data_IF_694729522326
#
_entry.id   IF_694729522326
#
_cell.length_a   1.000
_cell.length_b   1.000
_cell.length_c   1.000
_cell.angle_alpha   90.00
_cell.angle_beta   90.00
_cell.angle_gamma   90.00
#
_symmetry.space_group_name_H-M   'P 1'
#
loop_
_entity.id
_entity.type
_entity.pdbx_description
1 polymer ?
#
# COMPACT_ATOMS: atom_id res chain seq x y z
N UNK A 1 -64.10 22.00 -55.68
CA UNK A 1 -63.83 20.72 -55.48
C UNK A 1 -64.28 19.92 -53.94
N UNK A 2 -65.68 20.31 -53.56
CA UNK A 2 -66.45 20.37 -52.17
C UNK A 2 -66.96 18.71 -52.24
N UNK A 3 -65.80 18.45 -51.27
CA UNK A 3 -65.46 17.11 -50.26
C UNK A 3 -67.61 16.59 -49.75
N UNK A 4 -67.85 16.19 -50.14
CA UNK A 4 -69.03 15.77 -49.80
C UNK A 4 -69.12 14.44 -48.02
N UNK A 5 -68.88 15.21 -47.32
CA UNK A 5 -68.99 14.45 -45.54
C UNK A 5 -70.03 14.02 -44.85
N UNK A 6 -71.31 14.40 -45.88
CA UNK A 6 -72.40 13.56 -45.17
C UNK A 6 -72.50 12.04 -46.35
N UNK A 7 -71.98 11.56 -47.66
CA UNK A 7 -72.04 10.63 -47.32
C UNK A 7 -71.42 9.64 -46.79
N UNK A 8 -70.33 10.09 -45.94
CA UNK A 8 -69.55 9.46 -45.52
C UNK A 8 -69.80 9.02 -43.99
N UNK A 9 -70.87 9.80 -43.45
CA UNK A 9 -71.11 9.55 -42.01
C UNK A 9 -72.64 8.43 -42.38
N UNK A 10 -73.13 8.73 -43.60
CA UNK A 10 -74.02 7.55 -44.02
C UNK A 10 -73.78 6.20 -44.15
N UNK A 11 -72.08 6.16 -44.75
CA UNK A 11 -71.51 4.87 -44.94
C UNK A 11 -70.94 4.40 -43.48
N UNK A 12 -70.61 5.23 -42.31
CA UNK A 12 -70.35 4.57 -41.06
C UNK A 12 -71.26 4.11 -40.21
N UNK A 13 -73.00 4.86 -40.58
CA UNK A 13 -73.98 4.21 -39.56
C UNK A 13 -74.62 2.93 -40.23
N UNK A 14 -74.13 2.42 -41.26
CA UNK A 14 -74.36 1.22 -42.24
C UNK A 14 -73.44 0.19 -41.48
N UNK A 15 -72.10 0.65 -41.05
CA UNK A 15 -71.20 -0.80 -40.19
C UNK A 15 -70.92 -0.87 -39.07
N UNK A 16 -71.90 -0.76 -38.09
CA UNK A 16 -72.09 -0.91 -36.71
C UNK A 16 -73.05 -2.29 -36.32
N UNK A 17 -73.72 -2.68 -37.13
CA UNK A 17 -74.51 -3.62 -37.12
C UNK A 17 -73.58 -5.02 -37.29
N UNK A 18 -72.55 -5.41 -36.20
CA UNK A 18 -71.58 -6.60 -36.01
C UNK A 18 -72.58 -6.83 -35.13
N UNK A 19 -73.67 -8.23 -35.57
CA UNK A 19 -73.65 -9.15 -34.77
C UNK A 19 -72.69 -10.08 -34.09
N UNK A 20 -72.92 -9.73 -32.56
CA UNK A 20 -72.60 -10.72 -31.44
C UNK A 20 -72.39 -12.46 -31.91
N UNK A 21 -71.64 -12.96 -31.91
CA UNK A 21 -72.28 -14.13 -32.44
C UNK A 21 -72.71 -14.95 -31.71
N UNK A 22 -74.24 -15.88 -31.65
CA UNK A 22 -75.62 -16.01 -30.79
C UNK A 22 -75.20 -16.76 -30.05
N UNK A 23 -73.57 -17.10 -30.03
CA UNK A 23 -73.62 -17.95 -28.82
C UNK A 23 -73.05 -17.33 -27.78
N UNK A 24 -73.06 -15.94 -27.87
CA UNK A 24 -72.73 -15.31 -27.27
C UNK A 24 -73.56 -14.33 -26.07
N UNK A 25 -74.99 -14.21 -26.86
CA UNK A 25 -76.39 -13.87 -26.20
C UNK A 25 -76.99 -15.44 -25.15
N UNK A 26 -76.90 -16.46 -25.69
CA UNK A 26 -77.34 -17.27 -25.19
C UNK A 26 -76.64 -17.52 -23.81
N UNK A 27 -75.13 -17.15 -23.75
CA UNK A 27 -74.13 -17.31 -22.75
C UNK A 27 -74.55 -15.98 -21.42
N UNK A 28 -75.16 -15.28 -21.86
CA UNK A 28 -75.15 -13.65 -21.26
C UNK A 28 -76.69 -13.88 -21.30
N UNK A 29 -77.64 -14.68 -21.67
CA UNK A 29 -78.89 -15.16 -21.24
C UNK A 29 -78.88 -16.01 -20.23
N UNK A 30 -78.33 -17.32 -19.78
CA UNK A 30 -77.92 -18.03 -18.99
C UNK A 30 -77.46 -17.55 -17.83
N UNK A 31 -76.69 -17.11 -18.40
CA UNK A 31 -75.79 -15.65 -16.94
C UNK A 31 -77.14 -14.77 -16.32
N UNK A 32 -78.02 -14.25 -16.88
CA UNK A 32 -79.11 -13.68 -16.28
C UNK A 32 -79.95 -14.12 -15.92
N UNK A 33 -80.04 -15.65 -16.62
CA UNK A 33 -81.57 -16.58 -16.15
C UNK A 33 -81.06 -17.12 -14.64
N UNK A 34 -79.60 -17.16 -14.22
CA UNK A 34 -78.80 -17.82 -13.13
C UNK A 34 -79.58 -16.54 -12.09
N UNK A 35 -80.83 -16.59 -11.26
CA UNK A 35 -81.05 -15.61 -10.08
C UNK A 35 -80.97 -16.16 -8.91
N UNK A 36 -79.52 -16.92 -8.85
CA UNK A 36 -78.61 -16.96 -7.37
C UNK A 36 -78.74 -16.26 -6.79
N UNK A 37 -79.72 -16.11 -5.35
CA UNK A 37 -79.85 -15.14 -4.48
C UNK A 37 -78.30 -14.45 -3.89
N UNK A 38 -77.37 -15.36 -4.20
CA UNK A 38 -75.75 -15.66 -4.14
C UNK A 38 -74.72 -15.18 -5.05
N UNK A 39 -75.15 -14.93 -5.93
CA UNK A 39 -74.07 -14.57 -7.34
C UNK A 39 -73.30 -12.84 -6.50
N UNK A 40 -73.65 -12.34 -6.13
CA UNK A 40 -73.00 -10.72 -5.87
C UNK A 40 -71.67 -11.54 -4.38
N UNK A 41 -72.31 -12.67 -3.44
CA UNK A 41 -71.61 -13.04 -2.52
C UNK A 41 -70.33 -13.82 -3.25
N UNK A 42 -70.74 -14.43 -4.38
CA UNK A 42 -69.60 -15.88 -4.56
C UNK A 42 -69.05 -14.60 -6.16
N UNK A 43 -68.76 -13.71 -6.74
CA UNK A 43 -68.58 -12.90 -7.20
C UNK A 43 -67.27 -11.89 -5.91
N UNK A 44 -67.70 -11.30 -5.04
CA UNK A 44 -67.00 -10.74 -3.53
C UNK A 44 -65.96 -12.25 -3.28
N UNK A 45 -66.97 -13.05 -2.76
CA UNK A 45 -65.61 -14.01 -2.56
C UNK A 45 -64.74 -14.66 -3.37
N UNK A 46 -64.73 -14.77 -4.83
CA UNK A 46 -63.84 -14.85 -5.90
C UNK A 46 -62.88 -13.61 -5.73
N UNK A 47 -63.56 -12.61 -5.71
CA UNK A 47 -62.35 -11.35 -5.79
C UNK A 47 -61.74 -11.13 -4.04
N UNK A 48 -61.90 -11.38 -2.88
CA UNK A 48 -61.31 -11.39 -1.91
C UNK A 48 -60.59 -12.99 -2.43
N UNK A 49 -60.79 -13.70 -2.63
CA UNK A 49 -59.93 -15.40 -2.85
C UNK A 49 -59.11 -14.96 -3.69
N UNK A 50 -59.20 -13.81 -4.51
CA UNK A 50 -57.81 -13.66 -6.46
C UNK A 50 -57.47 -12.59 -5.06
N UNK A 51 -57.70 -11.21 -3.97
CA UNK A 51 -57.00 -10.18 -3.32
C UNK A 51 -55.73 -11.23 -2.21
N UNK A 52 -56.42 -12.15 -2.21
CA UNK A 52 -55.47 -13.01 -0.65
C UNK A 52 -54.58 -13.90 -1.43
N UNK A 53 -54.81 -13.96 -2.52
CA UNK A 53 -54.18 -15.41 -3.58
C UNK A 53 -52.98 -13.66 -4.26
N UNK A 54 -52.96 -13.17 -4.63
CA UNK A 54 -52.28 -12.15 -5.26
C UNK A 54 -50.64 -12.31 -3.92
N UNK A 55 -51.71 -11.65 -2.47
CA UNK A 55 -51.09 -11.26 -1.44
C UNK A 55 -49.90 -12.63 -1.00
N UNK A 56 -50.07 -13.76 -1.20
CA UNK A 56 -49.16 -14.64 -0.80
C UNK A 56 -47.79 -15.17 -1.63
N UNK A 57 -47.83 -14.43 -2.45
CA UNK A 57 -46.48 -14.18 -3.49
C UNK A 57 -45.71 -13.37 -3.29
N UNK A 58 -44.19 -13.48 -3.04
CA UNK A 58 -43.55 -12.74 -3.07
C UNK A 58 -42.13 -12.86 -3.75
N UNK A 59 -41.33 -11.51 -3.96
CA UNK A 59 -40.06 -11.93 -4.21
C UNK A 59 -38.89 -11.20 -3.20
N UNK A 60 -37.92 -12.53 -3.10
CA UNK A 60 -36.08 -12.31 -2.36
C UNK A 60 -35.22 -11.63 -3.30
N UNK A 61 -34.54 -10.34 -3.49
CA UNK A 61 -33.78 -10.14 -3.83
C UNK A 61 -32.77 -10.83 -3.81
N UNK A 62 -31.54 -10.92 -4.68
CA UNK A 62 -30.45 -11.94 -4.73
C UNK A 62 -29.05 -11.56 -3.33
N UNK A 63 -29.56 -10.46 -3.06
CA UNK A 63 -28.62 -9.96 -1.44
C UNK A 63 -29.74 -9.86 -0.62
N UNK A 64 -30.67 -10.32 -0.21
CA UNK A 64 -31.62 -10.43 0.79
C UNK A 64 -31.79 -11.99 1.13
N UNK A 65 -32.48 -11.97 2.17
CA UNK A 65 -33.03 -12.72 3.14
C UNK A 65 -34.48 -12.59 3.79
N UNK A 66 -35.39 -13.40 3.16
CA UNK A 66 -36.81 -13.05 3.80
C UNK A 66 -36.96 -14.08 5.01
N UNK A 67 -36.94 -13.16 6.28
CA UNK A 67 -37.44 -13.76 7.96
C UNK A 67 -39.32 -13.66 7.95
N UNK A 68 -39.62 -14.92 7.77
CA UNK A 68 -41.17 -14.98 7.87
C UNK A 68 -41.34 -15.50 9.82
N UNK A 69 -42.60 -14.51 10.05
CA UNK A 69 -42.80 -14.01 10.85
C UNK A 69 -44.12 -14.72 10.86
N UNK A 70 -45.15 -15.87 11.75
CA UNK A 70 -46.42 -16.14 11.85
C UNK A 70 -46.96 -15.34 13.41
N UNK A 71 -47.93 -14.32 13.48
CA UNK A 71 -48.72 -13.93 14.11
C UNK A 71 -47.12 -13.66 15.29
N UNK A 72 -46.26 -13.10 15.07
CA UNK A 72 -45.04 -12.53 15.42
C UNK A 72 -43.84 -13.67 15.85
N UNK A 73 -44.24 -14.80 15.92
CA UNK A 73 -43.45 -16.23 15.93
C UNK A 73 -42.52 -16.35 14.90
N UNK A 74 -41.02 -16.42 14.75
CA UNK A 74 -40.25 -16.90 13.58
C UNK A 74 -40.62 -18.54 13.06
N UNK A 75 -40.75 -18.71 12.29
CA UNK A 75 -41.46 -20.02 11.77
C UNK A 75 -40.11 -20.40 10.41
N UNK A 76 -39.64 -19.83 9.41
CA UNK A 76 -38.47 -19.77 8.80
C UNK A 76 -37.86 -18.77 7.87
N UNK A 77 -36.86 -19.49 7.53
CA UNK A 77 -36.09 -17.94 6.77
C UNK A 77 -36.07 -18.69 5.03
N UNK A 78 -36.46 -17.53 4.11
CA UNK A 78 -36.82 -17.25 2.73
C UNK A 78 -35.35 -17.15 1.86
N UNK A 79 -35.18 -18.25 1.54
CA UNK A 79 -33.91 -17.96 0.30
C UNK A 79 -34.32 -17.00 -1.54
N UNK A 80 -33.52 -16.47 -1.55
CA UNK A 80 -33.68 -16.06 -3.06
C UNK A 80 -34.42 -16.08 -3.38
N UNK A 81 -35.70 -15.56 -4.83
CA UNK A 81 -36.42 -15.87 -5.44
C UNK A 81 -37.97 -15.88 -5.21
N UNK A 82 -38.52 -16.23 -5.84
CA UNK A 82 -40.18 -16.62 -5.73
C UNK A 82 -40.43 -17.20 -5.04
N UNK A 83 -40.99 -16.54 -3.82
CA UNK A 83 -41.46 -17.68 -2.34
C UNK A 83 -43.05 -17.28 -2.67
N UNK A 84 -43.34 -18.36 -1.24
CA UNK A 84 -44.97 -18.35 -0.78
C UNK A 84 -44.71 -18.54 0.53
N UNK A 85 -46.05 -17.24 1.45
CA UNK A 85 -46.32 -16.93 2.32
C UNK A 85 -48.11 -17.33 2.62
N UNK A 86 -48.19 -17.21 3.67
CA UNK A 86 -49.82 -16.85 4.52
C UNK A 86 -49.77 -15.60 3.72
N UNK A 87 -51.28 -15.32 3.37
CA UNK A 87 -51.95 -14.13 3.13
C UNK A 87 -51.45 -13.05 4.17
N UNK A 88 -51.53 -11.47 3.85
CA UNK A 88 -51.06 -10.75 5.26
C UNK A 88 -52.28 -10.73 5.75
N UNK A 89 -51.88 -10.48 7.49
CA UNK A 89 -52.36 -10.94 8.61
C UNK A 89 -51.91 -12.05 9.44
N UNK A 90 -51.56 -12.80 8.68
CA UNK A 90 -51.18 -13.98 9.16
C UNK A 90 -49.53 -14.18 8.97
N UNK A 91 -48.72 -13.77 8.03
CA UNK A 91 -47.16 -14.45 7.76
C UNK A 91 -46.78 -12.33 7.39
N UNK A 92 -46.05 -12.31 8.31
CA UNK A 92 -45.54 -11.35 7.97
C UNK A 92 -43.66 -11.20 7.97
N UNK A 93 -43.15 -10.44 6.37
CA UNK A 93 -42.25 -10.80 6.05
C UNK A 93 -40.96 -9.53 6.62
N UNK A 94 -39.82 -9.81 6.63
CA UNK A 94 -38.91 -8.62 6.87
C UNK A 94 -37.53 -9.41 6.03
N UNK A 95 -37.30 -8.60 5.39
CA UNK A 95 -36.40 -8.09 4.42
C UNK A 95 -34.85 -7.99 5.05
N UNK A 96 -33.83 -8.91 4.90
CA UNK A 96 -32.76 -8.30 5.27
C UNK A 96 -31.15 -8.67 4.48
N UNK A 97 -30.72 -7.78 4.21
CA UNK A 97 -29.77 -7.39 3.39
C UNK A 97 -28.18 -7.92 3.97
N UNK A 98 -28.26 -9.20 3.76
CA UNK A 98 -27.10 -10.35 3.83
C UNK A 98 -25.83 -10.57 3.46
N UNK A 99 -25.77 -9.84 1.99
CA UNK A 99 -24.76 -9.81 1.30
C UNK A 99 -23.92 -7.97 1.39
N UNK A 100 -25.22 -7.67 1.75
CA UNK A 100 -24.45 -6.23 1.86
C UNK A 100 -23.26 -5.65 3.09
N UNK A 101 -22.20 -5.00 2.72
CA UNK A 101 -21.33 -4.26 4.04
C UNK A 101 -22.15 -3.29 4.53
N UNK A 102 -21.96 -3.41 5.55
CA UNK A 102 -22.32 -2.14 6.45
C UNK A 102 -20.82 -1.60 6.70
N UNK A 103 -21.20 -0.28 7.05
CA UNK A 103 -19.56 0.40 8.01
C UNK A 103 -20.36 1.32 8.81
N UNK A 104 -19.45 1.27 10.26
CA UNK A 104 -19.65 2.48 11.35
C UNK A 104 -18.92 2.86 11.13
N UNK A 105 -18.88 4.61 11.27
CA UNK A 105 -17.10 5.06 11.40
C UNK A 105 -17.36 5.56 13.06
N UNK A 106 -16.22 5.74 13.11
CA UNK A 106 -15.95 6.55 14.98
C UNK A 106 -15.00 7.19 14.55
N UNK A 107 -14.95 8.42 15.96
CA UNK A 107 -14.58 9.83 15.59
C UNK A 107 -14.21 10.94 14.18
N UNK A 108 -15.26 10.23 13.34
CA UNK A 108 -15.08 11.42 12.40
C UNK A 108 -16.63 10.66 11.53
N UNK A 109 -16.75 11.76 10.57
CA UNK A 109 -17.95 11.51 9.51
C UNK A 109 -17.81 12.01 8.39
N UNK A 110 -18.27 10.99 7.41
CA UNK A 110 -18.00 11.24 5.95
C UNK A 110 -19.16 12.19 5.54
N UNK A 111 -18.89 13.71 5.04
CA UNK A 111 -19.95 14.32 4.83
C UNK A 111 -20.04 13.87 3.52
N UNK A 112 -19.36 14.20 2.25
CA UNK A 112 -19.60 13.85 0.73
C UNK A 112 -18.37 12.77 0.34
N UNK A 113 -18.95 11.66 -0.64
CA UNK A 113 -18.26 10.87 -1.15
C UNK A 113 -18.23 11.18 -2.95
N UNK A 114 -18.18 12.02 -2.80
CA UNK A 114 -18.16 12.65 -4.60
C UNK A 114 -16.80 12.46 -4.71
N UNK A 115 -16.13 13.05 -5.86
CA UNK A 115 -14.82 13.13 -6.42
C UNK A 115 -13.82 13.68 -5.08
N UNK A 116 -14.18 13.96 -4.29
CA UNK A 116 -13.23 14.33 -3.22
C UNK A 116 -13.90 13.90 -1.66
N UNK A 117 -13.34 12.94 -0.99
CA UNK A 117 -14.26 12.38 0.45
C UNK A 117 -13.71 13.72 1.31
N UNK A 118 -14.44 14.18 2.09
CA UNK A 118 -14.63 15.34 2.89
C UNK A 118 -14.67 14.88 4.48
N UNK A 119 -13.79 14.42 5.43
CA UNK A 119 -14.46 14.15 6.81
C UNK A 119 -14.21 15.75 7.37
N UNK A 120 -15.18 15.39 8.31
CA UNK A 120 -15.52 16.12 9.38
C UNK A 120 -15.58 15.55 10.80
N UNK A 121 -14.62 16.27 11.53
CA UNK A 121 -14.95 15.57 13.07
C UNK A 121 -15.58 16.98 13.67
N UNK A 122 -16.70 16.88 14.80
CA UNK A 122 -17.31 17.06 15.69
C UNK A 122 -16.69 17.21 16.89
N UNK A 123 -16.42 18.24 18.01
CA UNK A 123 -16.26 17.46 19.01
C UNK A 123 -16.39 16.47 19.80
N UNK A 124 -18.05 16.17 19.81
CA UNK A 124 -18.62 14.73 20.64
C UNK A 124 -17.88 13.58 19.74
N UNK A 125 -18.15 13.91 18.09
CA UNK A 125 -16.93 12.53 17.35
C UNK A 125 -15.49 12.29 17.96
N UNK A 126 -14.72 13.46 18.21
CA UNK A 126 -13.81 13.56 18.87
C UNK A 126 -13.53 12.90 20.51
N UNK A 127 -14.70 12.85 20.93
CA UNK A 127 -14.78 12.27 22.25
C UNK A 127 -14.66 11.02 22.56
N UNK A 128 -15.45 10.50 21.28
CA UNK A 128 -15.16 8.88 21.10
C UNK A 128 -13.70 8.27 20.57
N UNK A 129 -13.20 8.75 19.85
CA UNK A 129 -12.23 9.05 19.37
C UNK A 129 -10.91 8.68 20.06
N UNK A 130 -10.73 9.68 20.92
CA UNK A 130 -9.86 9.78 22.38
C UNK A 130 -10.04 8.81 23.13
N UNK A 131 -8.49 7.96 23.36
CA UNK A 131 -8.81 6.77 24.11
C UNK A 131 -6.80 7.08 24.33
N UNK A 132 -6.99 6.20 26.11
CA UNK A 132 -5.57 6.50 26.94
C UNK A 132 -5.07 4.63 26.27
N UNK A 133 -4.30 5.83 26.23
CA UNK A 133 -2.69 4.10 25.88
C UNK A 133 -2.16 3.31 27.56
N UNK A 134 -1.51 2.26 27.30
CA UNK A 134 -0.98 2.04 28.23
C UNK A 134 0.18 2.61 29.26
N UNK A 135 0.70 3.70 28.42
CA UNK A 135 1.69 4.18 29.19
C UNK A 135 1.07 5.60 28.82
N UNK A 136 -0.33 5.69 29.49
CA UNK A 136 -0.79 7.15 29.93
C UNK A 136 -0.68 8.35 29.31
N UNK A 137 -0.61 8.34 27.94
CA UNK A 137 -0.99 8.86 26.61
C UNK A 137 -2.08 9.12 26.20
N UNK A 138 -2.49 10.11 25.72
CA UNK A 138 -4.01 10.38 25.05
C UNK A 138 -3.73 10.31 23.82
N UNK A 139 -4.04 8.92 22.65
CA UNK A 139 -4.03 8.89 21.60
C UNK A 139 -5.61 9.27 20.73
N UNK A 140 -5.61 10.06 19.78
CA UNK A 140 -6.83 10.42 18.39
C UNK A 140 -6.76 8.87 17.54
N UNK A 141 -7.66 8.55 18.05
CA UNK A 141 -7.36 6.89 17.09
C UNK A 141 -8.85 7.07 16.46
N UNK A 142 -9.27 7.06 14.92
CA UNK A 142 -10.29 7.10 13.98
C UNK A 142 -10.53 6.00 13.88
N UNK A 143 -11.13 5.27 13.95
CA UNK A 143 -11.75 3.66 13.09
C UNK A 143 -12.47 3.75 12.47
N UNK A 144 -12.82 2.96 11.36
CA UNK A 144 -14.44 2.10 11.15
C UNK A 144 -14.52 0.41 11.02
N UNK A 145 -15.59 0.08 11.19
CA UNK A 145 -15.99 -1.07 11.55
C UNK A 145 -16.82 -1.36 10.44
N UNK A 146 -16.48 -2.46 9.84
CA UNK A 146 -17.03 -2.96 7.98
C UNK A 146 -17.71 -3.97 9.01
N UNK A 147 -19.10 -4.42 8.84
CA UNK A 147 -19.60 -5.88 8.93
C UNK A 147 -21.10 -6.13 8.12
N UNK A 148 -21.11 -7.48 7.97
CA UNK A 148 -22.55 -7.93 7.51
C UNK A 148 -23.15 -9.11 8.27
N UNK A 149 -24.25 -8.71 8.13
CA UNK A 149 -25.38 -9.65 8.80
C UNK A 149 -25.38 -11.31 7.89
N UNK A 150 -24.44 -12.04 9.14
CA UNK A 150 -24.95 -13.42 9.06
C UNK A 150 -25.58 -14.21 9.36
N UNK A 151 -26.51 -14.11 10.29
CA UNK A 151 -28.01 -14.61 11.01
C UNK A 151 -28.56 -13.31 11.29
N UNK A 152 -29.87 -13.37 10.16
CA UNK A 152 -30.49 -12.97 10.39
C UNK A 152 -31.95 -12.72 11.09
N UNK A 153 -32.02 -13.91 11.93
CA UNK A 153 -32.68 -14.33 13.12
C UNK A 153 -32.22 -13.81 14.35
N UNK A 154 -30.98 -14.19 14.59
CA UNK A 154 -30.07 -13.01 16.02
C UNK A 154 -30.13 -12.12 15.78
N UNK A 155 -30.07 -11.51 14.37
CA UNK A 155 -29.93 -9.75 14.13
C UNK A 155 -31.66 -9.10 14.60
N UNK A 156 -32.55 -10.07 14.37
CA UNK A 156 -33.65 -9.56 14.47
C UNK A 156 -34.84 -9.40 15.69
N UNK A 157 -34.00 -10.83 16.73
CA UNK A 157 -34.67 -11.48 17.33
C UNK A 157 -34.12 -11.32 18.94
N UNK A 158 -32.60 -11.32 18.65
CA UNK A 158 -32.18 -11.61 20.27
C UNK A 158 -31.60 -10.18 20.47
N UNK A 159 -31.67 -9.40 20.10
CA UNK A 159 -31.05 -7.71 20.53
C UNK A 159 -31.77 -6.61 19.64
N UNK A 160 -32.61 -5.97 20.55
CA UNK A 160 -33.73 -5.00 20.54
C UNK A 160 -32.59 -4.00 19.42
N UNK A 161 -31.40 -3.44 19.88
CA UNK A 161 -30.78 -2.40 18.76
C UNK A 161 -29.42 -3.10 18.94
N UNK A 162 -29.25 -3.87 17.28
CA UNK A 162 -27.64 -4.55 16.99
C UNK A 162 -26.59 -3.52 16.82
N UNK A 163 -27.60 -2.04 15.88
CA UNK A 163 -26.42 -1.09 15.83
C UNK A 163 -25.77 -0.79 16.89
N UNK A 164 -26.81 -0.29 17.88
CA UNK A 164 -26.20 0.53 19.20
C UNK A 164 -25.07 -0.08 19.89
N UNK A 165 -25.73 -2.27 20.17
CA UNK A 165 -24.91 -2.95 20.45
C UNK A 165 -23.25 -2.95 20.08
N UNK A 166 -23.27 -3.11 18.26
CA UNK A 166 -22.28 -3.09 17.58
C UNK A 166 -21.49 -1.40 18.15
N UNK A 167 -21.81 -0.49 18.09
CA UNK A 167 -21.23 0.76 18.62
C UNK A 167 -20.50 1.03 20.03
N UNK A 168 -21.46 0.27 20.94
CA UNK A 168 -21.15 0.59 22.34
C UNK A 168 -19.83 -0.49 22.70
N UNK A 169 -20.15 -1.69 21.97
CA UNK A 169 -19.22 -2.65 22.09
C UNK A 169 -17.76 -2.77 21.02
N UNK A 170 -17.93 -1.94 19.81
CA UNK A 170 -16.61 -1.80 19.59
C UNK A 170 -15.57 -0.48 19.51
N UNK A 171 -16.25 0.21 20.73
CA UNK A 171 -15.66 1.49 21.37
C UNK A 171 -15.00 0.71 22.86
N UNK A 172 -15.75 -0.68 23.03
CA UNK A 172 -15.17 -1.30 24.09
C UNK A 172 -14.04 -1.98 24.37
N UNK A 173 -13.86 -2.68 22.54
CA UNK A 173 -13.37 -3.55 22.26
C UNK A 173 -11.94 -2.64 22.38
N UNK A 174 -12.12 -1.71 21.24
CA UNK A 174 -10.97 -0.87 20.60
C UNK A 174 -10.23 0.14 21.69
N UNK A 175 -10.95 -0.12 22.84
CA UNK A 175 -10.31 0.79 24.04
C UNK A 175 -9.78 0.13 24.76
N UNK A 176 -9.85 -1.35 25.08
CA UNK A 176 -9.38 -2.47 25.57
C UNK A 176 -8.14 -2.59 25.15
N UNK A 177 -7.75 -3.01 23.67
CA UNK A 177 -7.16 -2.94 23.27
C UNK A 177 -5.87 -2.19 22.93
N UNK A 178 -6.48 -0.80 23.11
CA UNK A 178 -5.38 0.50 22.73
C UNK A 178 -4.86 0.75 24.05
N UNK A 179 -5.66 -0.17 25.31
CA UNK A 179 -5.43 0.53 26.64
C UNK A 179 -3.85 -0.35 27.22
N UNK A 180 -3.82 -1.64 26.15
CA UNK A 180 -2.68 -2.08 26.42
C UNK A 180 -1.77 -1.91 25.71
N UNK A 181 -1.23 -1.40 25.18
CA UNK A 181 -0.89 -0.74 24.21
C UNK A 181 0.21 0.49 24.59
N UNK A 182 1.20 0.60 23.69
CA UNK A 182 2.16 2.11 23.98
C UNK A 182 1.68 2.81 22.62
N UNK A 183 1.64 4.70 23.42
CA UNK A 183 1.48 5.40 21.73
C UNK A 183 2.18 5.33 20.96
N UNK A 184 3.91 5.17 20.59
CA UNK A 184 4.70 4.29 19.63
C UNK A 184 3.93 3.53 18.75
N UNK A 185 3.82 1.82 19.55
CA UNK A 185 2.84 1.15 18.80
C UNK A 185 1.09 1.24 18.14
N UNK A 186 0.61 2.42 18.89
CA UNK A 186 -0.97 2.85 18.59
C UNK A 186 -0.41 3.59 17.18
N UNK A 187 0.70 4.17 16.94
CA UNK A 187 0.85 4.79 15.61
C UNK A 187 1.47 4.21 14.69
N UNK A 188 2.18 3.01 14.78
CA UNK A 188 3.12 2.14 14.31
C UNK A 188 2.56 0.75 13.42
N UNK A 189 1.91 0.37 14.00
CA UNK A 189 1.16 -1.35 14.58
C UNK A 189 -0.28 -1.58 14.22
N UNK A 190 -0.81 -0.40 13.92
CA UNK A 190 -2.47 -0.10 13.40
C UNK A 190 -2.65 -1.04 12.33
N UNK A 191 -2.88 -2.16 11.62
CA UNK A 191 -2.78 -3.43 11.37
C UNK A 191 -3.02 -4.43 12.54
N UNK A 192 -1.71 -4.65 13.16
CA UNK A 192 -2.06 -5.58 13.81
C UNK A 192 -3.15 -5.29 15.07
N UNK A 193 -2.86 -4.21 15.92
CA UNK A 193 -4.81 -3.83 16.68
C UNK A 193 -5.52 -3.90 16.11
N UNK A 194 -6.02 -3.56 14.97
CA UNK A 194 -7.08 -3.78 14.32
C UNK A 194 -7.69 -5.03 14.04
N UNK A 195 -6.54 -6.25 13.40
CA UNK A 195 -6.98 -7.63 13.84
C UNK A 195 -7.10 -7.80 15.13
N UNK A 196 -6.36 -7.70 15.61
CA UNK A 196 -6.81 -8.09 17.36
C UNK A 196 -8.01 -7.41 17.76
N UNK A 197 -8.39 -6.05 17.62
CA UNK A 197 -9.66 -5.92 18.14
C UNK A 197 -10.64 -6.42 17.41
N UNK A 198 -10.59 -6.96 16.40
CA UNK A 198 -11.57 -7.73 15.45
C UNK A 198 -11.92 -9.06 15.84
N UNK A 199 -11.23 -9.59 16.19
CA UNK A 199 -10.96 -10.92 16.89
C UNK A 199 -11.89 -10.74 18.07
N UNK A 200 -11.30 -10.02 18.84
CA UNK A 200 -12.50 -9.90 20.44
C UNK A 200 -13.55 -9.26 19.83
N UNK A 201 -13.84 -7.94 19.18
CA UNK A 201 -15.16 -7.82 18.72
C UNK A 201 -16.12 -8.78 18.62
N UNK A 202 -15.49 -9.65 17.23
CA UNK A 202 -16.31 -10.93 16.72
C UNK A 202 -16.55 -11.96 17.92
N UNK A 203 -16.09 -12.49 18.95
CA UNK A 203 -15.65 -12.87 20.06
C UNK A 203 -17.18 -12.60 20.80
N UNK A 204 -17.29 -11.18 21.29
CA UNK A 204 -18.25 -10.65 22.24
C UNK A 204 -19.66 -10.68 21.32
N UNK A 205 -19.70 -10.19 20.10
CA UNK A 205 -21.07 -10.02 19.59
C UNK A 205 -21.61 -11.51 19.29
N UNK A 206 -20.53 -12.66 18.84
CA UNK A 206 -21.14 -14.11 18.90
C UNK A 206 -21.87 -14.11 20.37
N UNK A 207 -21.00 -13.84 21.67
CA UNK A 207 -21.54 -14.16 22.72
C UNK A 207 -22.80 -13.81 23.15
N UNK A 208 -22.93 -12.35 22.90
CA UNK A 208 -24.23 -11.80 22.45
C UNK A 208 -25.59 -12.09 21.69
N UNK A 209 -25.15 -13.22 20.59
CA UNK A 209 -25.93 -13.41 19.59
C UNK A 209 -26.50 -12.59 18.53
N UNK A 210 -25.92 -11.39 18.89
CA UNK A 210 -25.91 -10.56 17.55
C UNK A 210 -26.37 -10.90 15.89
N UNK A 211 -25.93 -11.76 15.78
CA UNK A 211 -26.04 -12.40 14.37
C UNK A 211 -25.31 -11.73 13.29
N UNK A 212 -24.16 -10.50 13.47
CA UNK A 212 -23.25 -10.04 12.84
C UNK A 212 -22.28 -10.52 12.66
N UNK A 213 -21.50 -11.17 11.49
CA UNK A 213 -20.28 -11.19 11.09
C UNK A 213 -19.30 -9.62 10.89
N UNK A 214 -17.78 -9.31 11.32
CA UNK A 214 -17.21 -8.49 11.33
C UNK A 214 -16.32 -9.03 9.98
N UNK A 215 -16.15 -7.88 9.05
CA UNK A 215 -15.45 -7.89 7.91
C UNK A 215 -14.15 -7.40 8.21
N UNK A 216 -14.29 -6.54 8.89
CA UNK A 216 -12.87 -5.76 9.27
C UNK A 216 -12.66 -4.65 9.91
N UNK A 217 -11.94 -4.18 10.11
CA UNK A 217 -11.69 -3.03 11.12
C UNK A 217 -10.55 -1.99 10.35
N UNK A 218 -10.82 -1.15 10.43
CA UNK A 218 -9.52 -0.10 9.52
C UNK A 218 -9.46 1.02 10.66
N UNK A 219 -8.55 1.08 11.40
CA UNK A 219 -7.72 2.17 11.96
C UNK A 219 -7.36 3.16 10.65
N UNK A 220 -7.55 4.29 11.10
CA UNK A 220 -6.97 5.91 10.21
C UNK A 220 -6.11 6.49 10.76
N UNK A 221 -5.86 7.50 10.21
CA UNK A 221 -4.43 8.32 11.09
C UNK A 221 -4.57 8.23 11.60
N UNK A 222 -3.68 7.14 13.11
CA UNK A 222 -3.96 7.84 14.64
C UNK A 222 -2.83 9.15 15.15
N UNK A 223 -3.21 9.81 15.84
CA UNK A 223 -2.69 11.11 16.01
C UNK A 223 -2.46 11.02 17.87
N UNK A 224 -1.42 12.26 18.19
CA UNK A 224 -2.12 12.71 19.30
C UNK A 224 -2.95 14.05 19.51
N UNK A 225 -3.46 14.28 20.51
CA UNK A 225 -4.28 15.17 20.34
C UNK A 225 -3.59 16.67 19.75
N UNK A 226 -4.30 17.99 19.21
CA UNK A 226 -3.66 18.60 18.97
C UNK A 226 -2.97 19.50 19.16
N UNK A 227 -3.13 20.14 20.88
CA UNK A 227 -2.63 20.59 21.24
C UNK A 227 -1.07 20.14 22.24
N UNK A 228 -0.81 18.87 22.23
CA UNK A 228 0.26 18.52 22.57
C UNK A 228 1.24 17.64 21.18
N UNK A 229 0.85 17.63 19.94
CA UNK A 229 1.51 16.94 18.98
C UNK A 229 2.93 18.16 18.68
N UNK A 230 2.94 19.55 18.93
CA UNK A 230 3.84 19.78 18.73
C UNK A 230 5.53 19.31 19.77
N UNK A 231 4.75 19.22 21.48
CA UNK A 231 5.81 19.00 22.07
C UNK A 231 6.04 17.51 21.61
N UNK A 232 5.11 16.13 21.50
CA UNK A 232 5.37 14.83 20.85
C UNK A 232 6.65 14.83 19.63
N UNK A 233 6.40 15.63 18.71
CA UNK A 233 7.24 16.09 17.46
C UNK A 233 8.29 16.24 18.01
N UNK A 234 8.56 17.09 18.97
CA UNK A 234 9.94 17.52 19.76
C UNK A 234 10.83 16.23 20.38
N UNK A 235 10.14 15.72 21.28
CA UNK A 235 10.46 14.52 21.91
C UNK A 235 10.84 13.85 20.84
N UNK A 236 10.14 13.33 19.83
CA UNK A 236 10.63 12.34 18.78
C UNK A 236 11.90 12.83 17.71
N UNK A 237 11.85 14.15 17.77
CA UNK A 237 12.86 14.52 17.02
C UNK A 237 14.39 14.33 17.68
N UNK A 238 14.05 15.07 18.93
CA UNK A 238 15.19 14.56 20.02
C UNK A 238 16.06 13.21 19.82
N UNK A 239 15.11 12.21 20.31
CA UNK A 239 15.11 11.04 20.48
C UNK A 239 16.19 10.72 18.54
N UNK A 240 15.42 10.72 17.90
CA UNK A 240 16.19 10.46 16.06
C UNK A 240 17.46 11.23 16.22
N UNK A 241 17.31 12.59 16.38
CA UNK A 241 19.02 13.71 16.72
C UNK A 241 19.72 12.59 17.64
N UNK A 242 19.36 12.08 18.93
CA UNK A 242 20.42 11.12 19.71
C UNK A 242 20.83 9.77 18.94
N UNK A 243 20.12 8.96 18.29
CA UNK A 243 20.38 8.23 17.76
C UNK A 243 20.80 8.02 16.36
N UNK A 244 21.03 9.72 15.77
CA UNK A 244 21.84 9.96 14.31
C UNK A 244 23.18 10.19 15.06
N UNK A 245 23.38 10.42 16.22
CA UNK A 245 24.71 11.27 16.82
C UNK A 245 25.20 10.01 17.07
N UNK A 246 24.62 8.60 17.78
CA UNK A 246 25.25 7.39 18.14
C UNK A 246 25.98 6.74 16.93
N UNK A 247 25.03 6.90 15.72
CA UNK A 247 25.28 6.23 14.14
C UNK A 247 26.18 7.00 13.21
N UNK A 248 26.44 8.18 13.75
CA UNK A 248 27.91 9.09 13.05
C UNK A 248 29.07 8.36 13.94
N UNK A 249 28.89 8.40 15.36
CA UNK A 249 30.45 8.45 16.28
C UNK A 249 30.39 7.11 15.85
N UNK A 250 29.99 5.92 15.87
CA UNK A 250 30.26 4.51 15.32
C UNK A 250 30.83 4.28 13.96
N UNK A 251 30.13 5.40 13.35
CA UNK A 251 30.46 5.52 11.51
C UNK A 251 32.06 5.90 11.54
N UNK A 252 32.53 7.03 12.52
CA UNK A 252 33.72 7.66 12.56
C UNK A 252 34.30 6.83 12.81
N UNK A 253 34.36 5.89 14.04
CA UNK A 253 34.86 5.00 14.54
C UNK A 253 35.56 3.40 13.88
N UNK A 254 34.47 2.92 13.33
CA UNK A 254 34.61 2.41 11.81
C UNK A 254 35.60 2.71 10.52
N UNK A 255 35.47 3.95 10.74
CA UNK A 255 36.24 4.31 9.87
C UNK A 255 38.16 4.57 10.18
N UNK A 256 37.90 5.48 11.53
CA UNK A 256 39.29 5.85 11.52
C UNK A 256 40.08 4.50 12.29
N UNK A 257 39.66 3.53 12.53
CA UNK A 257 40.47 2.55 13.19
C UNK A 257 40.79 1.21 12.18
N UNK A 258 39.92 1.20 11.11
CA UNK A 258 40.58 0.21 9.73
C UNK A 258 41.60 0.81 9.04
N UNK A 259 41.44 2.57 8.94
CA UNK A 259 42.45 3.43 7.75
C UNK A 259 43.43 3.41 9.11
N UNK A 260 43.61 3.63 9.65
CA UNK A 260 44.91 3.70 11.09
C UNK A 260 45.56 2.56 10.94
N UNK A 261 44.75 1.62 11.07
CA UNK A 261 45.38 0.03 11.21
C UNK A 261 46.00 -0.05 9.58
N UNK A 262 45.27 0.11 8.45
CA UNK A 262 46.05 -0.09 7.20
C UNK A 262 46.89 0.74 6.97
N UNK A 263 47.30 2.16 7.38
CA UNK A 263 48.42 3.03 7.30
C UNK A 263 49.51 2.58 8.19
N UNK A 264 49.53 1.87 9.08
CA UNK A 264 50.25 1.30 9.84
C UNK A 264 50.91 0.22 9.57
N UNK A 265 49.89 -0.67 8.62
CA UNK A 265 50.41 -2.07 7.96
C UNK A 265 50.99 -1.60 6.81
N UNK A 266 50.68 -0.39 6.15
CA UNK A 266 51.53 -0.12 4.89
C UNK A 266 52.96 0.43 4.93
N UNK A 267 52.96 1.48 6.25
CA UNK A 267 54.03 1.77 6.82
C UNK A 267 54.64 0.15 6.92
N UNK A 268 54.43 -0.14 7.68
CA UNK A 268 55.58 -1.63 8.31
C UNK A 268 56.22 -2.50 6.77
N UNK A 269 54.91 -2.93 5.88
CA UNK A 269 55.18 -3.34 4.54
C UNK A 269 55.89 -3.12 3.71
N UNK A 270 56.23 -1.46 3.71
CA UNK A 270 56.97 -0.77 2.98
C UNK A 270 58.46 -0.27 3.66
N UNK A 271 58.36 -0.67 4.29
CA UNK A 271 59.66 -0.65 5.34
C UNK A 271 60.26 -1.96 5.15
N UNK A 272 59.50 -3.37 5.07
CA UNK A 272 59.87 -4.53 5.15
C UNK A 272 60.76 -4.79 3.58
N UNK A 273 59.38 -3.91 2.40
CA UNK A 273 59.93 -4.31 1.36
C UNK A 273 61.37 -3.29 0.83
N UNK A 274 62.10 -2.04 1.66
CA UNK A 274 62.51 -1.34 0.85
C UNK A 274 63.85 -2.57 1.45
N UNK A 275 63.64 -2.63 2.87
CA UNK A 275 64.97 -3.50 3.63
C UNK A 275 65.39 -4.72 2.50
N UNK A 276 64.39 -5.58 1.97
CA UNK A 276 64.72 -6.56 0.97
C UNK A 276 65.35 -6.09 -0.18
N UNK A 277 64.98 -5.56 -0.91
CA UNK A 277 65.00 -4.19 -2.08
C UNK A 277 66.57 -3.68 -2.00
N UNK A 278 67.07 -3.41 -0.81
CA UNK A 278 68.45 -3.26 -0.55
C UNK A 278 69.37 -4.55 -0.39
N UNK A 279 68.50 -5.12 0.60
CA UNK A 279 69.61 -6.53 0.72
C UNK A 279 69.85 -7.02 -0.67
N UNK A 280 68.92 -7.55 -1.58
CA UNK A 280 69.11 -8.17 -2.79
C UNK A 280 70.04 -7.23 -3.97
N UNK A 281 69.66 -6.16 -3.52
CA UNK A 281 70.56 -5.09 -4.30
C UNK A 281 72.10 -5.52 -4.38
N UNK A 282 72.13 -5.48 -2.78
CA UNK A 282 73.62 -4.97 -2.24
C UNK A 282 74.18 -6.80 -2.50
N UNK A 283 73.62 -8.02 -2.42
CA UNK A 283 73.64 -9.03 -3.05
C UNK A 283 73.68 -9.59 -4.37
N UNK A 284 73.23 -8.42 -5.34
CA UNK A 284 73.48 -8.78 -6.66
C UNK A 284 74.65 -7.90 -7.74
N UNK A 285 74.54 -6.88 -6.69
CA UNK A 285 76.30 -6.52 -6.77
C UNK A 285 77.17 -6.97 -6.12
N UNK A 286 77.41 -7.55 -5.30
CA UNK A 286 78.50 -8.66 -4.88
C UNK A 286 78.72 -9.47 -6.22
N UNK A 287 77.56 -10.06 -6.58
CA UNK A 287 77.64 -11.80 -7.20
C UNK A 287 77.68 -10.83 -8.69
N UNK A 288 77.48 -10.08 -8.88
CA UNK A 288 77.90 -9.66 -10.17
C UNK A 288 79.35 -8.82 -10.31
N UNK A 289 79.74 -8.06 -9.61
CA UNK A 289 81.31 -8.06 -9.12
C UNK A 289 81.97 -9.59 -9.00
N UNK A 290 81.59 -10.09 -7.95
CA UNK A 290 82.27 -11.74 -8.25
C UNK A 290 82.74 -12.13 -9.68
N UNK A 291 81.19 -12.45 -10.54
CA UNK A 291 81.53 -12.91 -11.75
C UNK A 291 82.15 -12.47 -12.44
N UNK A 292 82.70 -10.99 -12.41
CA UNK A 292 83.34 -9.93 -13.07
C UNK A 292 84.53 -10.11 -12.60
N UNK A 293 84.65 -10.30 -11.87
CA UNK A 293 86.33 -10.51 -11.19
C UNK A 293 87.10 -11.94 -11.73
N UNK A 294 85.65 -12.51 -11.85
CA UNK A 294 86.58 -14.27 -11.93
C UNK A 294 86.77 -14.13 -13.96
N UNK A 295 85.87 -13.40 -14.36
CA UNK A 295 86.04 -13.44 -15.71
C UNK A 295 87.27 -12.06 -16.25
N UNK A 296 87.49 -11.33 -15.25
CA UNK A 296 88.66 -10.51 -15.39
C UNK A 296 90.38 -11.25 -15.09
N UNK A 297 89.86 -11.64 -13.83
CA UNK A 297 90.99 -13.03 -13.48
C UNK A 297 91.52 -13.99 -14.67
N UNK A 298 90.95 -14.12 -15.55
CA UNK A 298 91.23 -15.07 -16.92
C UNK A 298 91.93 -14.42 -18.20
N UNK A 299 91.49 -12.97 -18.13
CA UNK A 299 91.81 -12.63 -19.26
C UNK A 299 91.53 -10.84 -18.83
N UNK A 300 93.04 -10.52 -18.27
CA UNK A 300 92.93 -8.99 -17.65
C UNK A 300 92.37 -7.78 -19.02
N UNK A 301 93.43 -7.93 -20.01
CA UNK A 301 93.67 -6.71 -21.11
C UNK A 301 91.95 -6.92 -22.27
N UNK A 302 91.78 -8.04 -22.27
CA UNK A 302 90.36 -8.00 -22.86
C UNK A 302 89.00 -7.29 -22.38
N UNK A 303 89.08 -7.98 -20.75
CA UNK A 303 88.07 -7.67 -20.20
C UNK A 303 87.82 -6.18 -19.86
N UNK A 304 88.94 -5.64 -19.24
CA UNK A 304 89.23 -4.23 -19.15
C UNK A 304 88.90 -3.31 -20.41
N UNK A 305 89.21 -3.89 -21.72
CA UNK A 305 88.81 -2.86 -22.99
C UNK A 305 87.45 -2.84 -23.22
N UNK A 306 86.93 -4.07 -23.04
CA UNK A 306 85.58 -4.54 -22.97
C UNK A 306 83.85 -3.29 -21.93
N UNK A 307 84.99 -3.73 -20.86
CA UNK A 307 84.18 -2.43 -19.82
C UNK A 307 84.33 -1.42 -20.20
N UNK A 308 85.21 -0.81 -20.90
CA UNK A 308 85.32 0.54 -21.34
C UNK A 308 84.55 1.26 -22.22
N UNK A 309 84.20 0.17 -23.00
CA UNK A 309 83.46 0.35 -24.40
C UNK A 309 82.11 0.41 -24.47
N UNK A 310 81.86 -0.84 -23.13
CA UNK A 310 80.53 -0.96 -22.53
C UNK A 310 80.09 0.37 -21.92
N UNK A 311 80.99 0.92 -21.30
CA UNK A 311 80.39 2.41 -20.24
C UNK A 311 80.50 3.44 -21.12
N UNK A 312 81.38 3.70 -22.37
CA UNK A 312 81.23 4.76 -23.51
C UNK A 312 80.14 4.28 -24.67
N UNK A 313 79.37 3.04 -24.47
CA UNK A 313 78.53 2.76 -25.06
C UNK A 313 77.43 3.49 -24.51
N UNK A 314 77.34 3.34 -22.91
CA UNK A 314 76.23 3.97 -21.94
C UNK A 314 76.12 5.13 -21.74
N UNK A 315 77.50 5.64 -22.01
CA UNK A 315 77.42 7.44 -21.33
C UNK A 315 77.35 8.06 -22.77
N UNK A 316 77.59 7.79 -24.26
CA UNK A 316 77.70 8.72 -25.36
C UNK A 316 76.00 8.89 -25.76
N UNK A 317 75.04 8.07 -25.57
CA UNK A 317 73.79 8.76 -25.67
C UNK A 317 73.19 9.34 -24.70
N UNK A 318 74.00 9.74 -23.35
CA UNK A 318 73.34 10.58 -21.95
C UNK A 318 74.15 11.83 -22.46
N UNK A 319 75.26 11.90 -22.79
CA UNK A 319 75.95 12.61 -23.23
C UNK A 319 75.07 14.03 -24.41
N UNK A 320 74.72 14.90 -24.23
CA UNK A 320 74.14 16.31 -24.93
C UNK A 320 74.59 15.78 -26.59
N UNK A 321 74.49 17.09 -27.14
CA UNK A 321 74.78 17.67 -28.50
C UNK A 321 76.34 17.03 -28.34
N UNK A 322 77.10 16.16 -29.38
CA UNK A 322 78.62 15.61 -29.82
C UNK A 322 78.66 16.00 -30.65
N UNK A 323 79.86 16.97 -30.82
CA UNK A 323 80.93 17.20 -31.53
C UNK A 323 82.23 16.48 -31.98
N UNK A 324 82.55 16.30 -32.94
CA UNK A 324 83.86 14.86 -33.33
C UNK A 324 84.33 15.79 -33.94
N UNK A 325 85.52 16.07 -33.33
CA UNK A 325 86.81 16.86 -34.11
C UNK A 325 87.72 16.35 -34.54
N UNK A 326 88.04 16.36 -35.33
CA UNK A 326 89.36 15.35 -36.05
C UNK A 326 90.43 16.07 -35.37
N UNK A 327 91.90 15.42 -34.52
CA UNK A 327 93.07 15.94 -34.47
C UNK A 327 94.05 16.94 -34.83
N UNK A 328 93.67 16.95 -36.26
CA UNK A 328 94.77 17.52 -36.97
C UNK A 328 94.25 19.01 -37.17
N UNK A 329 92.89 19.73 -36.85
CA UNK A 329 92.25 20.75 -37.66
C UNK A 329 92.20 21.94 -36.41
N UNK A 330 93.50 22.65 -36.99
CA UNK A 330 93.94 23.39 -35.73
C UNK A 330 92.55 25.18 -35.57
N UNK A 331 92.27 25.21 -36.62
CA UNK A 331 91.16 26.87 -36.92
C UNK A 331 90.09 26.41 -36.95
N UNK A 332 89.30 25.61 -35.96
CA UNK A 332 87.87 25.05 -36.18
C UNK A 332 87.07 26.67 -35.19
N UNK A 333 87.32 27.23 -34.19
CA UNK A 333 87.18 27.79 -33.13
C UNK A 333 86.00 28.96 -33.35
N UNK A 334 86.41 30.17 -34.72
CA UNK A 334 85.70 31.33 -34.92
C UNK A 334 83.90 30.66 -35.42
N UNK A 335 84.03 29.15 -35.93
CA UNK A 335 82.37 29.24 -37.02
C UNK A 335 81.70 28.33 -36.44
N UNK A 336 81.65 27.73 -34.63
CA UNK A 336 81.16 26.70 -34.10
C UNK A 336 80.06 27.70 -33.29
N UNK A 337 79.08 27.84 -33.41
CA UNK A 337 77.49 28.64 -32.72
C UNK A 337 77.41 27.34 -31.81
N UNK A 338 77.80 27.75 -31.01
CA UNK A 338 77.81 26.85 -29.65
C UNK A 338 76.08 27.11 -29.13
N UNK A 339 74.83 27.41 -29.82
CA UNK A 339 73.76 27.70 -29.36
C UNK A 339 73.42 27.27 -28.00
N UNK A 340 73.58 28.25 -27.17
CA UNK A 340 73.23 28.02 -25.97
C UNK A 340 71.71 29.02 -26.35
N UNK A 341 70.59 28.26 -26.81
CA UNK A 341 69.41 27.97 -26.70
C UNK A 341 68.71 28.09 -24.92
N UNK A 342 68.44 29.53 -24.38
CA UNK A 342 68.26 29.94 -23.60
C UNK A 342 66.60 29.24 -23.57
N UNK A 343 65.81 28.58 -23.20
CA UNK A 343 64.61 28.03 -23.26
C UNK A 343 63.83 29.35 -22.45
N UNK A 344 63.50 30.30 -22.75
CA UNK A 344 62.35 31.26 -22.06
C UNK A 344 61.39 30.50 -21.74
N UNK A 345 60.96 29.82 -20.07
CA UNK A 345 59.76 29.61 -20.17
C UNK A 345 58.19 30.95 -20.19
N UNK A 346 58.05 31.29 -20.67
CA UNK A 346 56.51 31.50 -21.20
C UNK A 346 55.43 30.51 -20.41
N UNK A 347 56.07 31.19 -18.96
CA UNK A 347 54.73 31.19 -18.21
C UNK A 347 53.50 32.17 -18.37
N UNK A 348 52.36 31.29 -19.19
CA UNK A 348 51.20 32.17 -18.88
C UNK A 348 50.30 31.22 -18.62
N UNK A 349 49.50 31.51 -17.15
CA UNK A 349 48.34 31.32 -16.58
C UNK A 349 47.19 30.76 -17.06
N UNK A 350 46.58 30.00 -16.95
CA UNK A 350 45.09 29.93 -16.35
C UNK A 350 45.09 29.12 -15.88
#
# INVERSE_FOLDING_TARGET
MSWDWEKLKEQQQQKTGGGVPPQMDEFVQKLKEFKFKGFPFIILFILIAFVLGSSMFYTVAVDEVGVIQRFGKYIRTSQPGLNFKLPAGIEKITKVKVRRVYKEEFGFRTISSDLSTRFSSSSDENSVALMLTGDLNVALVPWIVQYRIKDPYNFLFKVLDVRRLLIDMSEACMRLVIGDRSINEVISKREEIAEEAQQLLQTELDNAESGIHIVTIEMKKTNVPSPVQPSFNEVNQSIQEKEKLIYQAKEDYNKAIPAARGEADRTVKAAEGYALDRINRAKGDASRFTALYNEYAKAKDITRRRMYLETLKDLIPKLGRKFIIDSDQKNLLPLLNLGLQTEIQNGVEK
#
